data_IF_103632164621
#
_entry.id   IF_103632164621
#
_cell.length_a   1.000
_cell.length_b   1.000
_cell.length_c   1.000
_cell.angle_alpha   90.00
_cell.angle_beta   90.00
_cell.angle_gamma   90.00
#
_symmetry.space_group_name_H-M   'P 1'
#
loop_
_entity.id
_entity.type
_entity.pdbx_description
1 polymer ?
#
# COMPACT_ATOMS: atom_id res chain seq x y z
N UNK A 1 9.92 22.85 -8.81
CA UNK A 1 9.41 22.70 -8.01
C UNK A 1 7.62 22.68 -7.71
N UNK A 2 6.98 21.87 -8.67
CA UNK A 2 5.72 22.77 -8.60
C UNK A 2 5.00 20.92 -8.59
N UNK A 3 4.49 20.19 -7.83
CA UNK A 3 4.30 18.83 -7.95
C UNK A 3 2.29 18.95 -8.13
N UNK A 4 1.98 18.75 -9.38
CA UNK A 4 0.68 18.92 -9.26
C UNK A 4 -0.10 18.07 -8.51
N UNK A 5 -0.94 18.20 -7.68
CA UNK A 5 -1.22 17.36 -6.50
C UNK A 5 -2.81 17.75 -6.28
N UNK A 6 -3.88 16.64 -6.06
CA UNK A 6 -5.14 16.53 -6.08
C UNK A 6 -5.93 16.10 -4.74
N UNK A 7 -6.26 16.52 -3.38
CA UNK A 7 -6.82 15.96 -2.66
C UNK A 7 -7.93 15.63 -2.62
N UNK A 8 -8.30 14.06 -1.97
CA UNK A 8 -9.78 13.27 -2.34
C UNK A 8 -10.05 12.66 -1.31
N UNK A 9 -11.32 12.91 -0.57
CA UNK A 9 -11.47 12.37 1.03
C UNK A 9 -12.59 11.25 0.45
N UNK A 10 -12.95 9.87 1.13
CA UNK A 10 -14.09 9.25 1.14
C UNK A 10 -15.21 9.53 1.97
N UNK A 11 -15.12 10.71 2.98
CA UNK A 11 -16.20 11.53 3.67
C UNK A 11 -16.51 12.90 2.81
N UNK A 12 -17.40 13.25 2.80
CA UNK A 12 -17.80 14.65 1.84
C UNK A 12 -17.08 15.51 2.64
N UNK A 13 -16.30 16.50 2.28
CA UNK A 13 -16.25 17.86 3.25
C UNK A 13 -16.29 19.02 2.42
N UNK A 14 -17.73 19.50 2.09
CA UNK A 14 -17.49 20.71 1.28
C UNK A 14 -16.49 21.81 1.67
N UNK A 15 -15.92 22.30 0.39
CA UNK A 15 -15.28 23.86 0.69
C UNK A 15 -14.07 23.42 1.30
N UNK A 16 -13.44 22.14 1.64
CA UNK A 16 -11.95 22.04 2.58
C UNK A 16 -11.21 20.67 1.45
N UNK A 17 -11.85 19.49 0.60
CA UNK A 17 -11.86 18.84 0.07
C UNK A 17 -12.66 18.17 -0.91
N UNK A 18 -12.08 17.47 -2.56
CA UNK A 18 -12.91 16.96 -3.36
C UNK A 18 -13.70 15.63 -2.85
N UNK A 19 -14.76 15.41 -3.15
CA UNK A 19 -15.27 14.06 -2.98
C UNK A 19 -14.27 13.06 -3.32
N UNK A 20 -14.29 12.23 -3.29
CA UNK A 20 -13.07 10.64 -3.89
C UNK A 20 -14.54 10.32 -4.94
N UNK A 21 -13.91 10.81 -6.49
CA UNK A 21 -14.38 10.19 -7.56
C UNK A 21 -13.04 9.63 -8.66
N UNK A 22 -13.85 8.42 -8.49
CA UNK A 22 -12.69 6.90 -8.98
C UNK A 22 -12.28 7.82 -10.89
N UNK A 23 -13.28 8.22 -11.69
CA UNK A 23 -13.06 8.43 -12.55
C UNK A 23 -11.87 9.94 -13.18
N UNK A 24 -12.50 10.47 -12.03
CA UNK A 24 -11.32 11.90 -12.06
C UNK A 24 -10.32 11.72 -11.28
N UNK A 25 -10.23 10.79 -10.36
CA UNK A 25 -8.36 10.20 -9.89
C UNK A 25 -7.83 9.58 -11.30
N UNK A 26 -8.32 8.83 -11.89
CA UNK A 26 -7.99 8.30 -12.74
C UNK A 26 -7.61 9.29 -13.80
N UNK A 27 -7.95 10.06 -14.07
CA UNK A 27 -7.70 11.05 -15.03
C UNK A 27 -6.68 12.05 -14.42
N UNK A 28 -6.57 12.28 -13.18
CA UNK A 28 -5.56 13.34 -12.63
C UNK A 28 -4.22 12.26 -12.90
N UNK A 29 -4.14 10.92 -11.97
CA UNK A 29 -3.33 10.52 -12.64
C UNK A 29 -2.86 10.19 -14.10
N UNK A 30 -3.33 10.25 -14.63
CA UNK A 30 -3.24 10.20 -16.11
C UNK A 30 -2.68 11.33 -16.92
N UNK A 31 -2.92 12.50 -16.12
CA UNK A 31 -2.51 13.83 -16.47
C UNK A 31 -1.31 14.35 -16.07
N UNK A 32 -0.52 12.94 -15.29
CA UNK A 32 0.86 13.09 -14.23
C UNK A 32 0.74 13.67 -13.27
N UNK A 33 -0.74 14.09 -12.34
CA UNK A 33 -0.68 14.75 -11.23
C UNK A 33 -0.91 13.59 -10.09
N UNK A 34 0.11 13.78 -8.65
CA UNK A 34 -0.57 13.14 -7.58
C UNK A 34 -1.84 13.13 -6.82
N UNK A 35 -2.25 11.86 -6.77
CA UNK A 35 -3.55 12.05 -6.13
C UNK A 35 -3.55 11.87 -4.57
N UNK A 36 -3.87 12.26 -3.19
CA UNK A 36 -4.11 11.83 -2.07
C UNK A 36 -5.32 11.21 -1.76
N UNK A 37 -5.40 10.02 -1.50
CA UNK A 37 -6.53 9.58 -0.86
C UNK A 37 -6.62 9.83 0.84
N UNK A 38 -7.83 10.70 1.11
CA UNK A 38 -8.16 10.37 2.80
C UNK A 38 -9.44 10.11 3.07
N UNK A 39 -9.69 10.46 4.54
CA UNK A 39 -10.43 9.55 5.02
C UNK A 39 -10.28 7.80 4.63
N UNK A 40 -9.90 7.24 4.43
CA UNK A 40 -9.62 5.82 4.52
C UNK A 40 -11.07 5.60 3.06
N UNK A 41 -11.50 3.98 3.63
CA UNK A 41 -12.91 3.89 2.83
C UNK A 41 -14.12 4.28 3.45
N UNK A 42 -13.95 5.33 4.42
CA UNK A 42 -14.82 6.67 4.79
C UNK A 42 -15.84 5.61 5.81
N UNK A 43 -15.27 4.34 6.15
CA UNK A 43 -16.88 3.38 6.93
C UNK A 43 -15.66 3.41 8.35
N UNK A 44 -16.41 3.15 9.29
CA UNK A 44 -15.80 2.30 10.46
C UNK A 44 -15.14 0.96 10.44
N UNK A 45 -14.30 0.69 11.39
CA UNK A 45 -13.59 -1.03 10.92
C UNK A 45 -12.57 -1.52 9.81
N UNK A 46 -12.53 -0.59 9.44
CA UNK A 46 -12.01 -0.52 8.28
C UNK A 46 -10.38 -0.14 8.19
N UNK A 47 -9.25 -0.60 8.37
CA UNK A 47 -7.83 0.14 8.41
C UNK A 47 -7.89 1.35 7.29
N UNK A 48 -6.62 1.70 7.03
CA UNK A 48 -5.81 2.46 6.06
C UNK A 48 -5.35 1.72 5.16
N UNK A 49 -4.86 0.60 5.73
CA UNK A 49 -4.00 -0.48 4.41
C UNK A 49 -5.34 -1.28 3.50
N UNK A 50 -6.44 -1.65 4.25
CA UNK A 50 -7.64 -1.90 3.59
C UNK A 50 -7.87 -1.18 2.50
N UNK A 51 -8.07 0.55 2.98
CA UNK A 51 -7.87 1.59 1.68
C UNK A 51 -7.26 1.74 0.81
N UNK A 52 -6.17 1.21 0.88
CA UNK A 52 -4.78 1.63 0.22
C UNK A 52 -5.33 0.25 -0.69
N UNK A 53 -5.08 -1.31 -0.24
CA UNK A 53 -5.35 -2.05 -1.20
C UNK A 53 -7.03 -1.89 -2.14
N UNK A 54 -7.77 -1.35 -1.64
CA UNK A 54 -8.91 -1.00 -2.28
C UNK A 54 -8.79 0.16 -3.55
N UNK A 55 -8.33 1.38 -3.40
CA UNK A 55 -8.10 2.26 -3.89
C UNK A 55 -6.71 2.15 -4.47
N UNK A 56 -5.91 1.29 -4.72
CA UNK A 56 -4.91 0.46 -5.78
C UNK A 56 -5.66 -0.48 -6.93
N UNK A 57 -6.37 -0.98 -6.32
CA UNK A 57 -7.41 -1.38 -7.41
C UNK A 57 -8.23 -0.79 -8.05
N UNK A 58 -8.77 0.16 -7.33
CA UNK A 58 -9.91 0.76 -8.46
C UNK A 58 -9.31 1.83 -9.35
N UNK A 59 -8.23 2.39 -8.55
CA UNK A 59 -6.77 3.16 -9.78
C UNK A 59 -6.10 2.00 -10.75
N UNK A 60 -6.38 0.93 -10.71
CA UNK A 60 -5.79 -0.19 -11.62
C UNK A 60 -4.04 0.12 -11.46
N UNK A 61 -3.86 0.26 -9.93
CA UNK A 61 -2.49 0.20 -9.88
C UNK A 61 -1.50 -1.02 -10.21
N UNK A 62 -0.24 -0.43 -10.40
CA UNK A 62 0.60 -1.81 -10.76
C UNK A 62 1.48 -2.78 -9.43
N UNK A 63 1.37 -1.91 -8.76
CA UNK A 63 1.50 -2.62 -6.69
C UNK A 63 1.24 -1.36 -6.12
N UNK A 64 0.67 -1.98 -4.59
CA UNK A 64 0.77 -1.20 -3.68
C UNK A 64 2.22 -1.20 -2.62
N UNK A 65 2.76 -0.16 -2.25
CA UNK A 65 3.78 0.08 -1.67
C UNK A 65 3.58 0.48 -0.03
N UNK A 66 3.35 -0.50 0.68
CA UNK A 66 3.23 -0.26 1.64
C UNK A 66 4.52 0.28 2.82
N UNK A 67 4.87 1.50 2.98
CA UNK A 67 5.43 2.21 3.49
C UNK A 67 5.56 2.01 5.16
N UNK A 68 6.98 1.07 5.93
CA UNK A 68 6.90 0.28 7.16
C UNK A 68 8.02 1.40 7.72
N UNK A 69 8.36 1.18 9.09
CA UNK A 69 9.56 1.27 9.70
C UNK A 69 10.54 0.03 9.67
N UNK A 70 10.07 -1.12 9.16
CA UNK A 70 11.33 -2.38 9.50
C UNK A 70 11.91 -2.25 7.96
N UNK A 71 12.42 -3.43 7.61
CA UNK A 71 13.02 -3.13 6.34
C UNK A 71 11.93 -4.48 5.38
N UNK A 72 10.76 -4.61 5.87
CA UNK A 72 10.26 -5.92 4.93
C UNK A 72 8.93 -7.05 5.66
N UNK A 73 8.54 -7.88 5.50
CA UNK A 73 8.05 -8.78 6.34
C UNK A 73 9.64 -9.64 6.71
N UNK A 74 8.73 -10.12 8.00
CA UNK A 74 9.70 -11.03 8.96
C UNK A 74 8.88 -11.93 9.72
N UNK A 75 9.51 -13.22 9.78
CA UNK A 75 8.75 -14.47 10.10
C UNK A 75 8.65 -14.00 11.95
N UNK A 76 9.51 -13.33 12.76
CA UNK A 76 9.02 -12.81 14.11
C UNK A 76 9.38 -11.33 14.26
N UNK A 77 8.92 -10.59 15.41
CA UNK A 77 8.81 -9.03 15.59
C UNK A 77 10.35 -9.20 15.36
N UNK A 78 10.98 -8.38 14.64
CA UNK A 78 12.41 -8.10 14.53
C UNK A 78 13.12 -6.68 15.74
N UNK A 79 11.84 -6.20 16.33
CA UNK A 79 12.18 -5.14 17.65
C UNK A 79 12.50 -5.99 18.92
N UNK A 80 11.67 -7.15 18.84
CA UNK A 80 11.55 -8.15 19.99
C UNK A 80 12.87 -9.36 19.80
N UNK A 81 13.01 -10.29 18.73
CA UNK A 81 13.33 -10.38 18.48
C UNK A 81 14.49 -10.68 17.47
N UNK A 82 15.48 -10.08 17.51
CA UNK A 82 17.12 -10.42 17.17
C UNK A 82 17.17 -10.76 15.80
N UNK A 83 17.03 -12.46 15.98
CA UNK A 83 17.48 -13.54 15.15
C UNK A 83 16.07 -13.57 14.47
N UNK A 84 15.18 -12.86 13.86
CA UNK A 84 13.92 -12.66 13.23
C UNK A 84 14.61 -12.63 11.63
N UNK A 85 14.01 -13.10 10.57
CA UNK A 85 14.88 -13.55 9.32
C UNK A 85 13.98 -12.61 8.67
N UNK A 86 14.19 -12.11 7.45
CA UNK A 86 13.61 -11.06 6.63
C UNK A 86 13.44 -11.79 5.15
N UNK A 87 11.57 -11.77 5.21
CA UNK A 87 10.96 -11.79 3.69
C UNK A 87 12.07 -11.88 2.59
N UNK A 88 12.25 -12.16 1.70
CA UNK A 88 12.45 -11.46 -0.12
C UNK A 88 10.91 -11.63 -0.75
N UNK A 89 10.55 -12.95 -0.91
CA UNK A 89 9.40 -12.77 -1.90
C UNK A 89 8.45 -13.96 -0.87
N UNK A 90 7.19 -13.45 -0.79
CA UNK A 90 5.73 -14.21 -0.06
C UNK A 90 4.72 -14.28 -1.04
N UNK A 91 4.05 -15.76 -0.86
CA UNK A 91 2.79 -15.91 -1.92
C UNK A 91 1.59 -15.11 -0.68
N UNK A 92 0.41 -14.44 -0.97
CA UNK A 92 -0.93 -13.85 -0.28
C UNK A 92 -0.87 -15.39 0.21
N UNK A 93 -1.26 -16.48 0.32
CA UNK A 93 -1.50 -17.68 0.98
C UNK A 93 -0.18 -18.41 1.86
N UNK A 94 0.87 -17.72 1.86
CA UNK A 94 1.70 -18.09 2.87
C UNK A 94 2.00 -17.06 3.94
N UNK A 95 1.61 -15.62 3.50
CA UNK A 95 1.29 -14.48 4.76
C UNK A 95 0.14 -15.10 5.41
N UNK A 96 -1.16 -15.36 4.97
CA UNK A 96 -2.36 -15.93 5.52
C UNK A 96 -2.16 -16.69 6.46
N UNK A 97 -1.33 -18.07 5.80
CA UNK A 97 -0.73 -19.43 6.80
C UNK A 97 -0.25 -19.52 7.93
N UNK A 98 1.16 -18.38 7.93
CA UNK A 98 2.08 -18.39 8.82
C UNK A 98 1.52 -16.94 9.43
N UNK A 99 0.68 -16.11 9.18
CA UNK A 99 -0.13 -15.19 9.95
C UNK A 99 0.77 -14.22 10.03
N UNK A 100 1.59 -13.63 9.17
CA UNK A 100 2.89 -12.93 9.25
C UNK A 100 2.38 -11.19 9.27
N UNK A 101 2.43 -10.30 10.37
CA UNK A 101 2.20 -9.09 10.41
C UNK A 101 2.08 -8.35 9.16
N UNK A 102 1.78 -8.69 7.92
CA UNK A 102 2.16 -7.46 6.95
C UNK A 102 0.84 -6.75 7.05
N UNK A 103 -0.72 -6.71 6.86
CA UNK A 103 -1.77 -5.88 6.77
C UNK A 103 -2.86 -6.35 7.47
N UNK A 104 -4.09 -5.99 8.20
CA UNK A 104 -4.89 -6.73 8.14
C UNK A 104 -5.21 -8.05 7.21
N UNK A 105 -6.14 -8.83 8.09
CA UNK A 105 -6.34 -9.95 6.81
C UNK A 105 -7.72 -9.17 5.73
N UNK A 106 -7.92 -8.48 5.76
CA UNK A 106 -9.39 -8.34 4.33
C UNK A 106 -8.14 -7.42 3.63
N UNK A 107 -7.36 -6.33 4.18
CA UNK A 107 -6.60 -5.90 2.99
C UNK A 107 -6.28 -6.77 2.31
N UNK A 108 -5.12 -7.83 2.75
CA UNK A 108 -4.51 -8.91 2.16
C UNK A 108 -5.00 -10.35 1.31
N UNK A 109 -5.93 -10.57 1.81
CA UNK A 109 -7.40 -10.96 0.98
C UNK A 109 -8.01 -10.34 -0.03
N UNK A 110 -8.32 -8.99 0.18
CA UNK A 110 -8.60 -7.82 -0.75
C UNK A 110 -7.77 -7.88 -2.11
N UNK A 111 -6.43 -7.81 -1.96
CA UNK A 111 -4.99 -7.73 -2.82
C UNK A 111 -5.14 -9.18 -3.45
N UNK A 112 -5.03 -10.07 -2.53
CA UNK A 112 -4.93 -11.44 -3.07
C UNK A 112 -5.86 -11.95 -4.44
N UNK A 113 -6.99 -11.13 -3.67
CA UNK A 113 -8.31 -11.39 -4.78
C UNK A 113 -8.45 -11.01 -6.53
N UNK A 114 -8.00 -10.05 -6.17
CA UNK A 114 -7.69 -9.09 -7.62
C UNK A 114 -6.25 -9.01 -7.72
N UNK A 115 -5.32 -10.06 -7.63
CA UNK A 115 -3.99 -10.11 -7.75
C UNK A 115 -3.15 -8.56 -7.70
N UNK A 116 -3.41 -8.22 -6.85
CA UNK A 116 -3.06 -6.51 -6.41
C UNK A 116 -1.46 -7.06 -5.91
N UNK A 117 -0.21 -6.75 -6.67
CA UNK A 117 0.94 -6.61 -5.94
C UNK A 117 0.87 -6.06 -4.68
N UNK A 118 1.99 -6.48 -3.63
CA UNK A 118 1.95 -5.44 -2.38
C UNK A 118 3.40 -5.75 -2.01
N UNK A 119 4.31 -4.31 -2.05
CA UNK A 119 5.61 -4.26 -1.74
C UNK A 119 5.77 -4.36 -0.40
N UNK A 120 6.78 -4.29 1.25
CA UNK A 120 6.57 -3.69 2.09
C UNK A 120 7.83 -3.63 2.61
N UNK A 121 8.08 -2.21 2.44
CA UNK A 121 9.58 -1.56 2.67
C UNK A 121 9.76 -0.81 3.94
N UNK A 122 11.04 -0.08 4.05
CA UNK A 122 11.49 0.98 5.07
C UNK A 122 11.27 2.13 4.55
N UNK A 123 10.36 2.58 4.99
CA UNK A 123 10.36 4.15 4.11
C UNK A 123 11.85 4.99 4.88
N UNK A 124 12.00 4.73 6.44
CA UNK A 124 13.12 5.78 6.89
C UNK A 124 14.83 5.53 5.90
N UNK A 125 14.17 4.43 5.28
CA UNK A 125 15.90 3.82 4.40
C UNK A 125 15.90 4.95 2.99
N UNK A 126 16.74 6.13 3.23
CA UNK A 126 16.70 7.33 2.15
C UNK A 126 17.07 6.49 0.96
N UNK A 127 16.57 6.80 -0.08
CA UNK A 127 16.70 6.27 -1.43
C UNK A 127 15.66 5.03 -1.38
N UNK A 128 14.95 4.42 -0.71
CA UNK A 128 14.15 3.26 -0.45
C UNK A 128 13.33 3.39 -1.95
N UNK A 129 12.54 4.34 -1.77
CA UNK A 129 10.97 4.66 -2.71
C UNK A 129 11.71 4.56 -4.16
N UNK A 130 12.61 4.99 -4.42
CA UNK A 130 13.45 5.76 -5.30
C UNK A 130 13.90 4.20 -6.44
N UNK A 131 14.56 3.60 -5.79
CA UNK A 131 15.56 2.15 -5.34
C UNK A 131 13.89 1.53 -6.23
N UNK A 132 12.91 1.58 -5.32
CA UNK A 132 11.58 0.55 -5.65
C UNK A 132 11.47 0.92 -7.46
N UNK A 133 11.01 1.98 -7.29
CA UNK A 133 10.75 2.86 -8.84
C UNK A 133 11.66 2.36 -9.90
N UNK A 134 13.04 2.17 -9.71
CA UNK A 134 13.89 1.67 -10.84
C UNK A 134 14.25 0.29 -10.92
N UNK A 135 13.30 -0.46 -9.87
CA UNK A 135 13.13 -1.92 -9.81
C UNK A 135 14.11 -2.71 -9.35
N UNK A 136 14.71 -1.91 -8.11
CA UNK A 136 15.53 -2.23 -6.97
C UNK A 136 14.30 -3.43 -6.15
N UNK A 137 15.14 -4.30 -5.48
CA UNK A 137 14.85 -5.39 -4.83
C UNK A 137 14.74 -4.91 -3.08
N UNK A 138 14.44 -3.56 -3.02
CA UNK A 138 14.10 -3.46 -1.44
C UNK A 138 12.97 -3.78 -0.68
N UNK A 139 12.71 -4.25 0.47
CA UNK A 139 11.52 -4.73 0.83
C UNK A 139 11.19 -6.30 1.02
N UNK A 140 9.67 -6.43 0.88
CA UNK A 140 9.20 -7.67 0.61
C UNK A 140 8.58 -7.98 -0.41
N UNK A 141 8.78 -8.58 -1.17
CA UNK A 141 7.20 -8.17 -2.23
C UNK A 141 6.10 -9.59 -1.78
N UNK A 142 5.20 -9.48 -2.05
CA UNK A 142 3.76 -10.46 -1.69
C UNK A 142 2.92 -10.15 -3.11
N UNK A 143 2.98 -11.61 -3.89
CA UNK A 143 2.51 -11.61 -4.88
C UNK A 143 1.52 -13.38 -4.99
N UNK A 144 0.92 -13.16 -6.37
CA UNK A 144 0.10 -14.63 -6.29
C UNK A 144 0.72 -15.19 -6.68
N UNK A 145 1.13 -16.57 -6.37
CA UNK A 145 1.63 -17.56 -6.80
C UNK A 145 1.88 -18.08 -8.61
#
# INVERSE_FOLDING_TARGET
SNIRTRLMSAIPMSGVVEHYDHRNAIRNLKNGEVVIFSAGTGNPFFTTDSAACLRGIEINADVVLKATKVDGVFDDDPVKNPKAVKYDRLTFDEVLDRKLGVMDLTAICLCRDHNMPLRVFNMNKKGALLSLMLGGNEGTLVESA
#
